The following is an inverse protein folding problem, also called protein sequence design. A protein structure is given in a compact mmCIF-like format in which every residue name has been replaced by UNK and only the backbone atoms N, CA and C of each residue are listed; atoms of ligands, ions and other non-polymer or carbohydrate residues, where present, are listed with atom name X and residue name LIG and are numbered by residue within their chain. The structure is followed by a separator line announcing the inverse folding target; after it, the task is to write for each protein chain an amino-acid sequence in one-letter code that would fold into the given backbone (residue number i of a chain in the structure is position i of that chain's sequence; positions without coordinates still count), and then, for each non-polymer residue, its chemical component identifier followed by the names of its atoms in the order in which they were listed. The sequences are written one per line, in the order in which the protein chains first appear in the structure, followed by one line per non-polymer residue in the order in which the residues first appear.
data_IF_566298624277
#
_entry.id   IF_566298624277
#
_cell.length_a   1.000
_cell.length_b   1.000
_cell.length_c   1.000
_cell.angle_alpha   90.00
_cell.angle_beta   90.00
_cell.angle_gamma   90.00
#
_symmetry.space_group_name_H-M   'P 1'
#
loop_
_entity.id
_entity.type
_entity.pdbx_description
1 polymer ?
#
# COMPACT_ATOMS: atom_id res chain seq x y z
N UNK A 1 36.32 -26.30 -1.15
CA UNK A 1 36.03 -26.93 -2.70
C UNK A 1 35.10 -25.61 -2.47
N UNK A 2 35.42 -24.46 -3.79
CA UNK A 2 34.57 -23.02 -4.09
C UNK A 2 33.74 -23.97 -4.70
N UNK A 3 32.05 -23.30 -4.26
CA UNK A 3 31.07 -23.27 -5.58
C UNK A 3 30.62 -22.11 -5.53
N UNK A 4 30.85 -21.46 -6.44
CA UNK A 4 30.45 -19.83 -6.95
C UNK A 4 28.70 -19.51 -6.99
N UNK A 5 28.90 -18.29 -6.58
CA UNK A 5 27.73 -17.88 -6.46
C UNK A 5 27.39 -17.06 -8.19
N UNK A 6 26.19 -18.20 -8.57
CA UNK A 6 25.67 -17.53 -9.65
C UNK A 6 23.97 -17.00 -9.50
N UNK A 7 24.43 -15.04 -8.96
CA UNK A 7 23.65 -14.21 -8.71
C UNK A 7 23.22 -13.83 -10.68
N UNK A 8 21.92 -14.58 -10.98
CA UNK A 8 21.54 -14.64 -12.31
C UNK A 8 21.00 -12.85 -12.40
N UNK A 9 21.30 -12.08 -12.93
CA UNK A 9 20.82 -11.19 -13.94
C UNK A 9 19.38 -11.05 -14.80
N UNK A 10 18.66 -10.53 -13.84
CA UNK A 10 17.76 -10.23 -14.36
C UNK A 10 17.31 -8.48 -15.17
N UNK A 11 17.79 -8.48 -16.42
CA UNK A 11 17.80 -7.93 -17.46
C UNK A 11 17.09 -8.39 -18.50
N UNK A 12 15.74 -8.57 -18.93
CA UNK A 12 14.64 -8.56 -19.75
C UNK A 12 13.22 -8.98 -19.62
N UNK A 13 11.96 -8.40 -18.70
CA UNK A 13 11.01 -8.15 -19.25
C UNK A 13 10.77 -7.06 -19.95
N UNK A 14 10.03 -7.47 -21.41
CA UNK A 14 9.40 -6.31 -22.14
C UNK A 14 8.07 -5.80 -21.35
N UNK A 15 8.11 -4.60 -20.70
CA UNK A 15 6.62 -4.40 -20.25
C UNK A 15 6.16 -3.44 -21.59
N UNK A 16 4.73 -3.65 -21.75
CA UNK A 16 3.85 -3.38 -22.66
C UNK A 16 4.13 -1.83 -22.44
N UNK A 17 4.43 -1.05 -23.43
CA UNK A 17 4.82 0.65 -23.56
C UNK A 17 2.75 0.85 -23.34
N UNK A 18 2.30 1.81 -22.29
CA UNK A 18 1.20 2.56 -22.43
C UNK A 18 0.96 3.73 -23.01
N UNK A 19 1.08 4.16 -24.39
CA UNK A 19 0.98 4.89 -25.25
C UNK A 19 -0.42 5.55 -25.14
N UNK A 20 -0.68 6.34 -23.79
CA UNK A 20 -1.78 6.87 -23.85
C UNK A 20 -1.39 8.40 -25.26
N UNK A 21 -2.36 8.67 -26.08
CA UNK A 21 -2.51 9.25 -27.45
C UNK A 21 -3.47 10.61 -26.60
N UNK A 22 -2.79 11.37 -26.14
CA UNK A 22 -3.42 13.19 -25.66
C UNK A 22 -4.07 13.66 -26.84
N UNK A 23 -4.78 13.25 -27.43
CA UNK A 23 -5.55 14.13 -28.73
C UNK A 23 -5.67 16.02 -28.03
N UNK A 24 -5.17 16.68 -28.68
CA UNK A 24 -4.97 18.10 -28.36
C UNK A 24 -5.60 18.95 -29.32
N UNK A 25 -6.85 18.99 -29.07
CA UNK A 25 -7.82 19.73 -30.10
C UNK A 25 -7.31 21.90 -30.09
N UNK A 26 -7.03 22.19 -30.66
CA UNK A 26 -6.82 23.32 -31.09
C UNK A 26 -7.24 23.60 -32.11
N UNK A 27 -8.24 24.54 -31.60
CA UNK A 27 -8.90 25.51 -32.88
C UNK A 27 -8.70 27.37 -32.07
N UNK A 28 -7.82 28.11 -32.73
CA UNK A 28 -7.62 29.77 -33.22
C UNK A 28 -8.34 30.60 -32.12
N UNK A 29 -8.08 31.55 -31.56
CA UNK A 29 -7.51 32.48 -32.04
C UNK A 29 -7.08 33.63 -31.01
N UNK A 30 -6.05 34.74 -30.99
CA UNK A 30 -4.99 35.51 -30.57
C UNK A 30 -5.87 36.94 -30.87
N UNK A 31 -5.86 38.27 -30.43
CA UNK A 31 -5.00 38.84 -29.40
C UNK A 31 -5.25 40.10 -28.19
N UNK A 32 -4.02 39.80 -27.30
CA UNK A 32 -3.57 40.87 -26.06
C UNK A 32 -4.61 42.15 -26.15
N UNK A 33 -5.17 42.16 -24.43
CA UNK A 33 -5.17 43.85 -23.77
C UNK A 33 -4.36 43.42 -22.29
N UNK A 34 -3.35 44.00 -21.96
CA UNK A 34 -3.09 44.46 -21.04
C UNK A 34 -3.71 45.67 -20.53
N UNK A 35 -4.55 45.77 -19.71
CA UNK A 35 -3.97 47.26 -18.62
C UNK A 35 -4.10 46.96 -17.08
N UNK A 36 -3.65 47.39 -16.48
CA UNK A 36 -2.78 47.76 -14.61
C UNK A 36 -4.18 48.08 -13.74
N UNK A 37 -4.19 47.39 -12.67
CA UNK A 37 -4.13 47.73 -10.71
C UNK A 37 -5.62 48.51 -10.56
N UNK A 38 -5.67 48.14 -9.70
CA UNK A 38 -6.63 48.31 -8.33
C UNK A 38 -7.11 47.75 -7.56
N UNK A 39 -6.67 47.43 -6.10
CA UNK A 39 -6.79 47.46 -4.82
C UNK A 39 -7.96 47.14 -4.55
N UNK A 40 -8.16 46.52 -3.07
CA UNK A 40 -8.30 45.58 -1.84
C UNK A 40 -9.67 46.12 -1.57
N UNK A 41 -10.52 44.98 -1.54
CA UNK A 41 -11.39 44.71 -0.29
C UNK A 41 -11.90 43.41 0.08
N UNK A 42 -11.28 43.07 1.12
CA UNK A 42 -11.66 42.22 2.46
C UNK A 42 -13.39 41.73 2.17
N UNK A 43 -13.45 40.74 2.21
CA UNK A 43 -14.40 39.77 3.37
C UNK A 43 -14.35 38.29 2.91
N UNK A 44 -13.62 36.94 3.41
CA UNK A 44 -14.55 35.79 3.81
C UNK A 44 -13.67 34.74 4.47
N UNK A 45 -13.11 35.61 6.02
CA UNK A 45 -13.09 34.42 6.64
C UNK A 45 -13.33 33.08 7.11
N UNK A 46 -13.40 32.51 6.62
CA UNK A 46 -14.37 31.09 7.33
C UNK A 46 -12.99 29.85 7.04
N UNK A 47 -11.81 30.35 6.80
CA UNK A 47 -10.66 29.20 7.14
C UNK A 47 -10.54 28.88 8.51
N UNK A 48 -11.37 27.95 9.21
CA UNK A 48 -10.83 27.52 10.16
C UNK A 48 -9.41 26.49 10.39
N UNK A 49 -8.53 27.00 10.74
CA UNK A 49 -7.13 26.22 10.67
C UNK A 49 -7.29 25.34 11.31
N UNK A 50 -7.71 24.04 11.09
CA UNK A 50 -7.30 23.01 11.94
C UNK A 50 -5.90 22.60 11.59
N UNK A 51 -5.50 22.23 12.67
CA UNK A 51 -3.86 22.07 13.63
C UNK A 51 -3.56 21.00 12.56
N UNK A 52 -2.09 21.51 12.14
CA UNK A 52 -1.67 20.34 11.76
C UNK A 52 -1.38 18.76 12.05
N UNK A 53 -2.22 18.04 12.37
CA UNK A 53 -2.74 16.67 12.23
C UNK A 53 -3.09 15.73 11.49
N UNK A 54 -2.45 15.92 10.27
CA UNK A 54 -2.54 14.79 9.40
C UNK A 54 -1.85 13.40 9.70
N UNK A 55 -2.02 12.83 10.83
CA UNK A 55 -1.90 11.44 10.40
C UNK A 55 -2.64 11.18 9.07
N UNK A 56 -1.96 10.51 7.75
CA UNK A 56 -2.96 10.81 6.97
C UNK A 56 -3.64 9.18 7.45
N UNK A 57 -5.31 9.44 7.13
CA UNK A 57 -6.10 8.64 7.57
C UNK A 57 -5.63 7.74 5.85
N UNK A 58 -5.41 6.39 6.40
CA UNK A 58 -5.13 5.25 5.48
C UNK A 58 -6.65 5.18 4.76
N UNK A 59 -6.91 5.44 3.37
CA UNK A 59 -7.90 5.45 2.46
C UNK A 59 -8.38 3.27 2.64
N UNK A 60 -9.34 2.94 3.43
CA UNK A 60 -9.05 1.61 3.22
C UNK A 60 -9.86 1.05 1.94
N UNK A 61 -10.95 1.63 1.57
CA UNK A 61 -11.23 1.48 0.31
C UNK A 61 -10.29 0.98 -1.08
N UNK A 62 -9.40 1.87 -0.70
CA UNK A 62 -8.18 2.42 -2.02
C UNK A 62 -7.40 1.00 -1.66
N UNK A 63 -6.93 0.59 -0.48
CA UNK A 63 -5.95 0.02 -0.17
C UNK A 63 -6.67 -1.73 -0.67
N UNK A 64 -7.68 -1.84 -0.25
CA UNK A 64 -8.12 -2.97 -0.50
C UNK A 64 -8.67 -3.30 -2.17
N UNK A 65 -9.11 -1.75 -2.89
CA UNK A 65 -9.35 -2.17 -4.07
C UNK A 65 -8.11 -2.28 -4.93
N UNK A 66 -7.11 -2.01 -4.21
CA UNK A 66 -5.51 -2.25 -4.58
C UNK A 66 -5.53 -3.66 -4.81
N UNK A 67 -5.88 -4.60 -3.52
CA UNK A 67 -5.48 -5.70 -3.05
C UNK A 67 -6.30 -6.44 -4.18
N UNK A 68 -7.61 -6.22 -4.65
CA UNK A 68 -8.40 -6.97 -5.35
C UNK A 68 -8.36 -7.03 -6.60
N UNK A 69 -7.39 -6.37 -7.11
CA UNK A 69 -7.07 -5.87 -8.49
C UNK A 69 -5.54 -6.94 -9.08
N UNK A 70 -5.31 -8.08 -8.26
CA UNK A 70 -4.28 -8.32 -7.99
C UNK A 70 -4.91 -9.93 -8.47
N UNK A 71 -4.41 -10.64 -9.36
CA UNK A 71 -5.43 -11.56 -9.77
C UNK A 71 -4.63 -13.31 -10.12
N UNK A 72 -3.43 -12.83 -9.53
CA UNK A 72 -2.58 -14.54 -9.79
C UNK A 72 -2.90 -15.35 -8.56
N UNK A 73 -3.00 -16.42 -8.18
CA UNK A 73 -2.70 -17.12 -6.80
C UNK A 73 -1.39 -17.84 -6.74
N UNK A 74 -0.27 -17.39 -7.49
CA UNK A 74 1.18 -17.71 -7.10
C UNK A 74 2.02 -16.44 -7.13
N UNK A 75 2.84 -17.00 -5.38
CA UNK A 75 3.61 -15.57 -5.17
C UNK A 75 4.88 -15.48 -6.24
N UNK A 76 5.00 -14.21 -6.54
CA UNK A 76 5.90 -13.64 -6.76
C UNK A 76 7.46 -13.24 -6.38
N UNK A 77 7.14 -13.95 -4.64
CA UNK A 77 7.99 -13.49 -3.57
C UNK A 77 8.63 -11.65 -2.95
N UNK A 78 7.61 -11.30 -3.46
CA UNK A 78 7.17 -9.49 -3.43
C UNK A 78 5.74 -9.15 -2.55
N UNK A 79 5.82 -10.17 -1.64
CA UNK A 79 4.50 -9.34 -0.80
C UNK A 79 4.63 -7.97 0.02
N UNK A 80 5.92 -7.89 0.93
CA UNK A 80 5.99 -6.79 1.34
C UNK A 80 6.08 -5.25 -0.05
N UNK A 81 6.53 -5.85 -1.03
CA UNK A 81 6.61 -4.56 -1.85
C UNK A 81 4.93 -4.19 -2.15
N UNK A 82 4.26 -5.46 -2.62
CA UNK A 82 2.72 -5.24 -2.79
C UNK A 82 1.78 -4.65 -2.12
N UNK A 83 1.91 -5.30 -0.50
CA UNK A 83 1.40 -4.32 0.11
C UNK A 83 2.01 -3.10 0.92
N UNK A 84 3.58 -2.59 0.38
CA UNK A 84 3.81 -1.44 0.44
C UNK A 84 3.00 -0.56 -1.07
N UNK A 85 3.09 -0.38 -1.69
CA UNK A 85 2.07 -0.25 -2.98
C UNK A 85 0.69 0.07 -2.67
N UNK A 86 0.74 -0.86 -2.26
CA UNK A 86 -1.13 -0.79 -1.94
C UNK A 86 -1.49 0.48 -0.69
N UNK A 87 -0.55 0.17 0.16
CA UNK A 87 -0.72 1.15 1.10
C UNK A 87 -0.31 2.78 0.96
N UNK A 88 0.49 2.72 0.09
CA UNK A 88 0.90 4.08 -0.85
C UNK A 88 -0.37 4.71 -1.44
N UNK A 89 -1.12 3.54 -2.43
CA UNK A 89 -2.12 3.87 -2.61
C UNK A 89 -2.90 4.49 -2.03
N UNK A 90 -3.23 4.07 -0.96
CA UNK A 90 -4.09 4.44 0.36
C UNK A 90 -3.78 5.71 1.15
N UNK A 91 -2.79 6.11 0.78
CA UNK A 91 -2.47 7.37 1.18
C UNK A 91 -1.54 7.72 2.56
N UNK A 92 -1.54 5.70 2.81
CA UNK A 92 -0.25 6.15 3.46
C UNK A 92 1.05 6.50 3.09
N UNK A 93 1.75 7.54 4.49
CA UNK A 93 3.26 7.97 3.62
C UNK A 93 4.17 7.02 4.63
N UNK A 94 5.05 6.32 3.88
CA UNK A 94 5.85 5.13 4.09
C UNK A 94 7.13 5.71 3.34
N UNK A 95 8.22 6.64 4.17
CA UNK A 95 9.14 7.17 3.71
C UNK A 95 10.23 6.06 3.88
N UNK A 96 10.61 5.26 4.76
CA UNK A 96 11.15 4.14 4.81
C UNK A 96 10.29 2.87 5.55
N UNK A 97 11.12 1.70 4.47
CA UNK A 97 10.35 0.60 4.81
C UNK A 97 11.42 -0.68 4.73
N UNK A 98 10.58 -1.76 5.30
CA UNK A 98 11.63 -2.59 5.32
C UNK A 98 11.76 -3.28 4.48
N UNK A 99 12.67 -4.07 3.69
CA UNK A 99 12.45 -5.22 2.83
C UNK A 99 11.72 -6.30 3.30
N UNK A 100 12.06 -7.49 4.56
CA UNK A 100 11.83 -8.49 5.12
C UNK A 100 9.55 -7.99 5.65
N UNK A 101 9.35 -8.87 5.35
CA UNK A 101 7.89 -8.92 6.15
C UNK A 101 7.32 -8.83 6.89
N UNK A 102 8.52 -9.86 7.96
CA UNK A 102 8.46 -9.94 9.38
C UNK A 102 8.57 -8.55 10.40
N UNK A 103 9.40 -7.33 9.72
CA UNK A 103 9.64 -6.44 10.02
C UNK A 103 8.91 -5.26 9.85
N UNK A 104 7.64 -5.39 8.95
CA UNK A 104 6.69 -4.46 8.85
C UNK A 104 5.44 -3.84 10.31
N UNK A 105 6.09 -5.08 10.98
CA UNK A 105 5.21 -4.42 12.60
C UNK A 105 5.38 -2.60 13.08
N UNK A 106 6.50 -2.43 12.92
CA UNK A 106 6.45 -0.86 13.85
C UNK A 106 6.10 0.12 12.44
N UNK A 107 6.49 -0.22 11.14
CA UNK A 107 5.92 0.30 9.61
C UNK A 107 4.46 1.07 10.10
N UNK A 108 3.56 -0.03 9.76
CA UNK A 108 2.38 -0.16 10.08
C UNK A 108 1.64 0.70 11.51
N UNK A 109 2.54 0.38 12.61
CA UNK A 109 2.13 1.14 13.55
C UNK A 109 2.20 2.51 13.30
N UNK A 110 3.10 2.81 12.64
CA UNK A 110 3.64 4.28 12.49
C UNK A 110 2.76 5.29 12.04
N UNK A 111 1.93 4.62 11.16
CA UNK A 111 0.89 5.08 9.45
C UNK A 111 -0.45 4.27 10.91
N UNK A 112 -0.60 4.48 11.87
CA UNK A 112 -1.69 4.29 12.55
C UNK A 112 -2.64 3.14 12.81
N UNK A 113 -2.31 2.04 12.05
CA UNK A 113 -2.67 0.85 12.78
C UNK A 113 -2.00 -0.13 14.23
N UNK A 114 -3.12 -0.51 14.49
CA UNK A 114 -2.82 -1.21 16.00
C UNK A 114 -2.82 -2.76 15.91
N UNK A 115 -1.69 -3.06 16.78
CA UNK A 115 -1.49 -4.75 16.71
C UNK A 115 -2.81 -5.23 17.41
N UNK A 116 -3.09 -6.05 16.89
CA UNK A 116 -4.40 -6.80 18.30
C UNK A 116 -3.92 -8.28 17.69
N UNK A 117 -5.04 -9.18 18.83
CA UNK A 117 -4.96 -10.48 18.92
C UNK A 117 -5.23 -10.85 17.33
N UNK A 118 -5.16 -11.95 17.06
CA UNK A 118 -5.02 -12.72 15.61
C UNK A 118 -6.71 -13.24 15.53
N UNK A 119 -7.13 -12.72 14.65
CA UNK A 119 -8.81 -12.55 14.73
C UNK A 119 -9.38 -13.34 12.65
N UNK A 120 -8.40 -14.15 12.74
CA UNK A 120 -8.43 -15.26 11.15
C UNK A 120 -10.00 -15.74 10.90
N UNK A 121 -10.98 -15.59 11.95
CA UNK A 121 -12.42 -16.28 11.94
C UNK A 121 -13.34 -14.92 11.10
N UNK A 122 -13.27 -13.97 11.79
CA UNK A 122 -13.58 -12.27 11.50
C UNK A 122 -13.11 -11.16 10.80
N UNK A 123 -12.38 -11.62 9.90
CA UNK A 123 -11.20 -10.89 9.10
C UNK A 123 -12.11 -9.68 9.11
N UNK A 124 -12.03 -8.38 8.71
CA UNK A 124 -12.30 -6.93 8.71
C UNK A 124 -11.05 -6.47 7.59
N UNK A 125 -12.38 -6.01 6.64
CA UNK A 125 -11.68 -5.05 5.70
C UNK A 125 -10.77 -4.24 5.48
N UNK A 126 -9.27 -4.49 5.00
CA UNK A 126 -8.30 -3.64 5.32
C UNK A 126 -7.34 -3.69 6.51
N UNK A 127 -7.72 -4.69 7.23
CA UNK A 127 -6.57 -5.86 8.16
C UNK A 127 -5.49 -6.40 7.69
N UNK A 128 -4.43 -6.06 8.69
CA UNK A 128 -2.81 -6.88 7.81
C UNK A 128 -2.61 -7.88 9.09
N UNK A 129 -2.28 -9.03 8.30
CA UNK A 129 -1.27 -9.83 8.80
C UNK A 129 0.09 -10.43 8.41
N UNK A 130 0.87 -10.34 9.57
CA UNK A 130 2.17 -10.63 9.00
C UNK A 130 2.87 -12.14 9.75
N UNK A 131 2.82 -12.74 8.93
CA UNK A 131 3.97 -14.38 9.11
C UNK A 131 5.72 -13.89 9.66
N UNK A 132 5.95 -14.21 10.96
CA UNK A 132 7.19 -13.53 11.52
C UNK A 132 8.18 -15.29 11.02
N UNK A 133 9.67 -14.56 10.78
CA UNK A 133 10.94 -15.30 10.15
C UNK A 133 10.80 -16.86 10.89
N UNK A 134 10.73 -17.79 10.01
CA UNK A 134 11.26 -19.38 10.54
C UNK A 134 12.35 -19.62 9.68
N UNK A 135 12.91 -20.48 10.06
CA UNK A 135 14.51 -21.35 9.36
C UNK A 135 14.13 -21.79 7.97
N UNK A 136 12.85 -21.82 7.28
CA UNK A 136 12.67 -21.91 5.82
C UNK A 136 12.19 -20.74 5.27
N UNK A 137 11.75 -19.60 6.04
CA UNK A 137 10.81 -18.28 5.79
C UNK A 137 11.56 -16.94 6.32
N UNK A 138 13.19 -16.93 5.94
CA UNK A 138 13.68 -15.95 6.33
C UNK A 138 13.20 -14.35 6.51
N UNK A 139 12.46 -13.93 5.59
CA UNK A 139 11.85 -12.59 5.22
C UNK A 139 10.23 -12.73 5.85
N UNK A 140 9.54 -13.50 6.64
CA UNK A 140 8.41 -13.80 6.78
C UNK A 140 7.52 -13.71 5.20
N UNK A 141 6.30 -13.29 6.13
CA UNK A 141 4.90 -12.92 4.74
C UNK A 141 4.29 -12.01 5.74
N UNK A 142 3.21 -11.06 4.64
CA UNK A 142 2.53 -10.15 5.00
C UNK A 142 1.13 -10.33 3.97
N UNK A 143 0.54 -10.20 4.31
CA UNK A 143 -1.20 -9.36 3.35
C UNK A 143 -1.88 -8.92 3.99
N UNK A 144 -2.92 -8.37 3.46
CA UNK A 144 -3.89 -7.43 3.97
C UNK A 144 -5.26 -8.64 3.18
N UNK A 145 -6.29 -8.30 4.12
CA UNK A 145 -7.59 -8.58 3.72
C UNK A 145 -8.66 -7.78 3.11
N UNK A 146 -8.81 -8.15 1.87
CA UNK A 146 -9.26 -7.32 0.78
C UNK A 146 -10.82 -7.04 0.86
N UNK A 147 -11.41 -8.11 1.78
CA UNK A 147 -13.24 -7.82 2.51
C UNK A 147 -13.75 -9.14 1.85
N UNK A 148 -13.28 -9.79 1.17
CA UNK A 148 -13.35 -10.90 0.82
C UNK A 148 -12.40 -12.50 0.67
N UNK A 149 -10.68 -12.16 0.54
CA UNK A 149 -10.05 -12.80 0.99
C UNK A 149 -8.58 -12.43 1.11
N UNK A 150 -7.55 -12.88 1.29
CA UNK A 150 -6.38 -12.57 2.13
C UNK A 150 -5.44 -12.55 0.84
N UNK A 151 -5.22 -11.73 0.73
CA UNK A 151 -4.22 -10.65 -0.88
C UNK A 151 -2.63 -9.86 -0.10
N UNK A 152 -1.60 -10.78 -0.75
CA UNK A 152 -0.33 -9.72 -0.70
C UNK A 152 -0.10 -9.41 -1.77
N UNK A 153 1.04 -10.47 -1.93
CA UNK A 153 1.75 -10.17 -3.82
C UNK A 153 0.59 -11.17 -4.76
N UNK A 154 -0.49 -11.95 -3.52
CA UNK A 154 -1.32 -13.17 -4.96
C UNK A 154 -2.55 -13.41 -4.04
N UNK A 155 -3.24 -13.77 -4.40
CA UNK A 155 -4.73 -14.00 -3.64
C UNK A 155 -4.64 -15.25 -2.57
N UNK A 156 -4.56 -15.16 -2.09
CA UNK A 156 -4.76 -16.43 -0.84
C UNK A 156 -5.68 -17.49 -0.47
N UNK A 157 -5.93 -18.59 -0.53
CA UNK A 157 -7.14 -19.36 -0.58
C UNK A 157 -7.21 -19.65 1.39
N UNK A 158 -6.18 -19.19 2.00
CA UNK A 158 -6.30 -19.38 3.67
C UNK A 158 -5.02 -17.75 4.24
N UNK A 159 -4.92 -18.14 5.39
CA UNK A 159 -4.20 -16.85 5.87
C UNK A 159 -2.61 -18.45 6.39
N UNK A 160 -2.78 -18.93 6.38
CA UNK A 160 -1.82 -20.17 6.67
C UNK A 160 -1.39 -20.44 5.34
N UNK A 161 -0.15 -19.68 4.67
CA UNK A 161 0.77 -19.90 3.37
C UNK A 161 1.73 -20.44 3.51
N UNK A 162 2.07 -20.95 4.35
CA UNK A 162 3.89 -21.76 5.16
C UNK A 162 2.96 -23.01 5.39
N UNK A 163 2.24 -23.21 5.41
CA UNK A 163 1.57 -25.02 6.43
C UNK A 163 2.46 -25.41 6.85
N UNK A 164 2.79 -24.57 7.94
CA UNK A 164 4.58 -24.92 8.99
C UNK A 164 3.72 -24.51 10.34
N UNK A 165 3.63 -26.09 11.02
CA UNK A 165 2.71 -25.65 12.67
C UNK A 165 3.29 -24.49 13.56
N UNK A 166 4.97 -24.02 13.36
CA UNK A 166 5.77 -23.35 13.78
C UNK A 166 5.81 -21.64 13.87
N UNK A 167 4.34 -21.41 12.46
CA UNK A 167 4.61 -19.71 12.21
C UNK A 167 4.16 -18.85 13.29
N UNK A 168 4.43 -17.68 13.46
CA UNK A 168 3.90 -17.07 14.66
C UNK A 168 3.46 -15.65 13.74
N UNK A 169 2.40 -15.50 14.05
CA UNK A 169 1.43 -14.48 13.57
C UNK A 169 1.31 -13.32 14.55
N UNK A 170 1.37 -11.97 13.72
CA UNK A 170 1.03 -10.58 14.39
C UNK A 170 -0.09 -10.07 13.15
N UNK A 171 -0.79 -9.59 14.03
CA UNK A 171 -1.98 -8.87 13.15
C UNK A 171 -2.42 -7.45 13.42
N UNK A 172 -2.71 -6.97 12.65
CA UNK A 172 -3.18 -5.21 12.69
C UNK A 172 -4.10 -4.66 12.14
N UNK A 173 -5.04 -4.32 12.52
CA UNK A 173 -5.90 -3.33 12.14
C UNK A 173 -6.18 -2.12 12.56
N UNK A 174 -6.56 -1.11 11.52
CA UNK A 174 -6.62 0.58 11.50
C UNK A 174 -7.90 0.60 12.92
N UNK A 175 -7.79 1.92 13.92
CA UNK A 175 -8.53 1.82 14.73
C UNK A 175 -10.21 2.51 13.76
N UNK A 176 -10.99 2.06 13.50
CA UNK A 176 -12.13 2.56 13.16
C UNK A 176 -12.61 4.17 13.67
N UNK A 177 -12.63 5.28 13.38
CA UNK A 177 -13.27 6.63 13.71
C UNK A 177 -14.51 6.23 14.30
N UNK A 178 -14.81 6.06 15.45
CA UNK A 178 -16.19 6.26 16.15
C UNK A 178 -16.63 7.69 15.40
N UNK A 179 -18.29 7.16 14.03
CA UNK A 179 -18.99 8.62 14.42
C UNK A 179 -19.34 9.00 15.02
#
# INVERSE_FOLDING_TARGET
MVGDVNYTDYQNVSAPAIHLTIRNDKNANNPSQKSKLKKAKTTESLEKSAPFSSRSAIDIKKFTQYLNGINTYVSSQMCARSIRIALQSAGAKIENHPVAAADWGNTLTKIGYKKISPEFSHPKQGDIYIIQRTDRHIYGHIAGFSGTQWVSDFKQRSHNVYKDVTVKYEYYRLASLKN
#
